data_IF_244576527950
#
_entry.id   IF_244576527950
#
_cell.length_a   1.000
_cell.length_b   1.000
_cell.length_c   1.000
_cell.angle_alpha   90.00
_cell.angle_beta   90.00
_cell.angle_gamma   90.00
#
_symmetry.space_group_name_H-M   'P 1'
#
loop_
_entity.id
_entity.type
_entity.pdbx_description
1 polymer ?
#
# COMPACT_ATOMS: atom_id res chain seq x y z
N UNK A 1 -27.39 -13.45 1.24
CA UNK A 1 -26.58 -13.34 -0.45
C UNK A 1 -25.84 -11.99 -0.15
N UNK A 2 -24.74 -12.66 0.07
CA UNK A 2 -23.68 -10.60 0.54
C UNK A 2 -23.06 -11.52 -1.01
N UNK A 3 -23.18 -9.85 -1.71
CA UNK A 3 -22.49 -9.38 -3.15
C UNK A 3 -21.25 -9.70 -3.25
N UNK A 4 -20.38 -9.61 -4.01
CA UNK A 4 -18.85 -9.85 -4.54
C UNK A 4 -18.43 -8.86 -3.39
N UNK A 5 -18.98 -7.36 -3.62
CA UNK A 5 -18.39 -6.56 -2.50
C UNK A 5 -18.41 -6.49 -1.25
N UNK A 6 -19.09 -7.68 -0.56
CA UNK A 6 -19.33 -7.84 0.84
C UNK A 6 -17.99 -8.07 1.66
N UNK A 7 -17.16 -9.36 0.77
CA UNK A 7 -16.48 -9.67 1.56
C UNK A 7 -15.14 -9.43 0.71
N UNK A 8 -14.82 -9.34 -0.16
CA UNK A 8 -13.66 -8.99 -0.96
C UNK A 8 -12.52 -7.90 -0.13
N UNK A 9 -13.00 -6.55 0.52
CA UNK A 9 -12.43 -6.11 1.24
C UNK A 9 -11.87 -6.49 2.19
N UNK A 10 -12.00 -7.28 2.86
CA UNK A 10 -11.83 -7.99 4.21
C UNK A 10 -10.87 -9.15 3.96
N UNK A 11 -10.94 -9.29 2.60
CA UNK A 11 -10.24 -11.04 2.36
C UNK A 11 -8.56 -11.11 3.00
N UNK A 12 -8.05 -10.33 2.16
CA UNK A 12 -6.23 -10.17 3.18
C UNK A 12 -6.59 -9.95 4.21
N UNK A 13 -6.97 -9.26 5.42
CA UNK A 13 -7.18 -9.53 6.59
C UNK A 13 -7.42 -10.82 6.97
N UNK A 14 -8.49 -11.75 6.40
CA UNK A 14 -8.53 -12.94 6.90
C UNK A 14 -7.13 -13.75 6.32
N UNK A 15 -7.32 -13.59 5.35
CA UNK A 15 -6.17 -14.62 4.71
C UNK A 15 -4.56 -13.99 5.81
N UNK A 16 -4.40 -12.63 6.62
CA UNK A 16 -3.23 -12.54 7.37
C UNK A 16 -3.77 -13.04 8.76
N UNK A 17 -4.83 -12.76 9.14
CA UNK A 17 -5.11 -13.92 10.50
C UNK A 17 -4.94 -15.27 10.18
N UNK A 18 -5.27 -15.89 9.29
CA UNK A 18 -4.54 -17.21 8.91
C UNK A 18 -3.17 -16.97 8.89
N UNK A 19 -2.66 -16.53 8.16
CA UNK A 19 -1.15 -16.56 8.58
C UNK A 19 -0.48 -16.39 9.83
N UNK A 20 -0.97 -15.43 10.08
CA UNK A 20 -0.48 -15.39 11.62
C UNK A 20 -0.28 -16.70 12.48
N UNK A 21 -1.51 -17.78 12.21
CA UNK A 21 -1.66 -18.81 13.41
C UNK A 21 -0.57 -19.82 13.10
N UNK A 22 0.07 -19.58 11.92
CA UNK A 22 1.08 -20.51 11.44
C UNK A 22 2.57 -20.61 12.29
N UNK A 23 3.02 -21.65 12.30
CA UNK A 23 4.07 -21.78 13.32
C UNK A 23 5.55 -21.72 12.56
N UNK A 24 5.18 -21.73 11.19
CA UNK A 24 6.06 -20.54 10.46
C UNK A 24 6.07 -19.80 9.82
N UNK A 25 5.29 -18.62 10.29
CA UNK A 25 5.58 -17.30 10.32
C UNK A 25 5.87 -17.09 11.42
N UNK A 26 6.99 -15.97 11.11
CA UNK A 26 7.86 -15.27 11.88
C UNK A 26 7.63 -14.14 12.61
N UNK A 27 7.34 -13.94 14.26
CA UNK A 27 7.01 -12.95 14.91
C UNK A 27 8.19 -12.23 15.86
N UNK A 28 7.95 -11.22 16.23
CA UNK A 28 8.72 -10.27 17.14
C UNK A 28 8.97 -10.55 18.19
N UNK A 29 9.13 -9.99 19.39
CA UNK A 29 9.14 -10.52 20.80
C UNK A 29 8.07 -9.96 21.27
N UNK A 30 7.37 -8.81 20.77
CA UNK A 30 6.31 -8.30 21.12
C UNK A 30 5.19 -9.48 20.48
N UNK A 31 5.33 -10.19 19.69
CA UNK A 31 4.13 -10.96 18.76
C UNK A 31 3.60 -10.29 17.83
N UNK A 32 4.39 -9.41 17.94
CA UNK A 32 4.07 -9.05 16.35
C UNK A 32 4.23 -9.66 14.72
N UNK A 33 3.43 -9.98 14.40
CA UNK A 33 3.56 -10.43 12.98
C UNK A 33 4.62 -9.79 12.01
N UNK A 34 5.46 -10.91 11.23
CA UNK A 34 6.02 -10.53 10.20
C UNK A 34 5.75 -10.69 8.90
N UNK A 35 4.33 -10.31 8.68
CA UNK A 35 3.59 -10.51 7.30
C UNK A 35 3.33 -9.08 6.69
N UNK A 36 3.51 -8.91 5.65
CA UNK A 36 2.98 -7.98 4.48
C UNK A 36 1.76 -8.46 3.60
N UNK A 37 1.32 -7.42 3.14
CA UNK A 37 -0.01 -7.76 2.40
C UNK A 37 0.01 -6.48 1.07
N UNK A 38 -0.26 -7.45 0.06
CA UNK A 38 -0.50 -6.49 -1.21
C UNK A 38 -1.38 -6.74 -2.12
N UNK A 39 -1.63 -5.89 -3.11
CA UNK A 39 -2.34 -5.78 -3.91
C UNK A 39 -2.73 -5.26 -4.93
N UNK A 40 -3.36 -5.18 -6.09
CA UNK A 40 -3.98 -4.16 -7.09
C UNK A 40 -5.03 -4.25 -7.79
N UNK A 41 -5.48 -2.72 -7.44
CA UNK A 41 -6.64 -2.36 -7.72
C UNK A 41 -7.62 -2.72 -6.44
N UNK A 42 -8.15 -3.52 -6.85
CA UNK A 42 -9.30 -4.23 -5.83
C UNK A 42 -8.55 -4.85 -4.57
N UNK A 43 -7.70 -5.39 -5.23
CA UNK A 43 -6.78 -5.70 -4.02
C UNK A 43 -6.03 -4.75 -3.29
N UNK A 44 -5.49 -3.66 -3.58
CA UNK A 44 -5.23 -2.29 -3.12
C UNK A 44 -5.74 -1.90 -2.10
N UNK A 45 -7.26 -1.78 -2.50
CA UNK A 45 -8.29 -1.59 -1.22
C UNK A 45 -7.86 -2.56 -0.26
N UNK A 46 -7.99 -3.77 -0.35
CA UNK A 46 -8.21 -4.89 0.55
C UNK A 46 -6.98 -4.95 1.62
N UNK A 47 -5.31 -4.51 0.80
CA UNK A 47 -4.27 -4.58 1.33
C UNK A 47 -4.38 -3.27 2.26
N UNK A 48 -5.08 -2.23 1.98
CA UNK A 48 -5.12 -0.89 2.99
C UNK A 48 -6.25 -1.45 4.24
N UNK A 49 -7.17 -1.81 3.56
CA UNK A 49 -8.57 -2.48 4.86
C UNK A 49 -7.87 -3.09 5.73
N UNK A 50 -6.72 -3.98 5.02
CA UNK A 50 -6.20 -4.87 6.20
C UNK A 50 -5.35 -4.01 7.22
N UNK A 51 -4.93 -3.25 6.93
CA UNK A 51 -4.10 -2.31 7.68
C UNK A 51 -5.03 -1.36 9.11
N UNK A 52 -6.18 -1.47 8.11
CA UNK A 52 -6.92 -0.46 9.11
C UNK A 52 -7.54 -1.67 10.35
N UNK A 53 -8.37 -2.90 9.76
CA UNK A 53 -8.35 -3.60 10.57
C UNK A 53 -7.26 -4.37 11.79
N UNK A 54 -6.28 -4.51 11.36
CA UNK A 54 -5.42 -4.64 12.03
C UNK A 54 -5.01 -3.75 13.10
N UNK A 55 -5.19 -2.57 13.19
CA UNK A 55 -4.71 -1.32 14.03
C UNK A 55 -6.06 -1.61 14.72
N UNK A 56 -7.31 -1.53 14.29
CA UNK A 56 -8.41 -2.22 15.29
C UNK A 56 -8.58 -2.97 16.14
N UNK A 57 -7.90 -4.34 15.34
CA UNK A 57 -7.31 -5.58 16.26
C UNK A 57 -6.52 -5.12 17.23
N UNK A 58 -5.41 -4.75 16.87
CA UNK A 58 -4.26 -3.90 17.94
C UNK A 58 -4.32 -3.50 19.36
N UNK A 59 -5.50 -2.25 19.17
CA UNK A 59 -6.30 -1.77 20.29
C UNK A 59 -7.14 -3.11 21.32
N UNK A 60 -7.18 -4.05 20.91
CA UNK A 60 -7.79 -4.83 21.51
C UNK A 60 -6.43 -5.83 22.35
N UNK A 61 -5.98 -6.20 21.70
CA UNK A 61 -4.95 -7.70 21.28
C UNK A 61 -3.41 -7.27 22.03
N UNK A 62 -3.31 -5.72 21.87
CA UNK A 62 -1.81 -5.12 22.25
C UNK A 62 -0.31 -5.57 21.23
N UNK A 63 -1.31 -6.44 20.27
CA UNK A 63 0.22 -6.91 19.03
C UNK A 63 -0.94 -6.43 17.59
N UNK A 64 0.74 -6.44 16.15
CA UNK A 64 0.23 -5.79 14.87
C UNK A 64 0.15 -7.27 14.30
N UNK A 65 -0.83 -8.26 13.44
CA UNK A 65 -0.35 -8.91 12.17
C UNK A 65 0.20 -8.68 11.71
N UNK A 66 0.11 -7.68 11.23
CA UNK A 66 0.33 -7.14 9.56
C UNK A 66 1.44 -5.95 9.93
N UNK A 67 3.40 -6.20 9.39
CA UNK A 67 3.95 -5.12 9.51
C UNK A 67 4.16 -4.34 8.13
N UNK A 68 3.46 -4.63 7.09
CA UNK A 68 4.32 -3.76 5.84
C UNK A 68 2.67 -4.04 4.67
N UNK A 69 2.55 -2.90 4.34
CA UNK A 69 1.34 -2.85 3.26
C UNK A 69 1.51 -2.38 1.94
N UNK A 70 1.57 -2.91 0.87
CA UNK A 70 1.57 -1.97 -0.54
C UNK A 70 0.50 -2.34 -1.19
N UNK A 71 -0.20 -0.66 -2.03
CA UNK A 71 -1.31 -0.90 -2.14
C UNK A 71 -0.57 -0.66 -3.59
N UNK A 72 -1.31 -1.09 -5.08
CA UNK A 72 -1.17 -0.86 -6.24
C UNK A 72 -2.05 0.00 -6.92
N UNK A 73 -2.21 0.96 -7.90
CA UNK A 73 -3.30 0.62 -8.85
C UNK A 73 -4.53 1.01 -8.07
N UNK A 74 -4.26 1.88 -6.31
CA UNK A 74 -5.39 1.94 -5.48
C UNK A 74 -5.19 3.37 -4.91
N UNK A 75 -6.13 4.12 -4.71
CA UNK A 75 -6.16 5.69 -4.05
C UNK A 75 -7.11 5.07 -2.75
N UNK A 76 -6.98 6.38 -2.03
CA UNK A 76 -8.01 6.39 -0.90
C UNK A 76 -9.73 6.66 -1.04
N UNK A 77 -9.52 6.58 -2.02
CA UNK A 77 -11.60 7.05 -2.52
C UNK A 77 -12.36 5.96 -1.86
N UNK A 78 -11.82 5.01 -1.46
CA UNK A 78 -12.68 3.69 -0.64
C UNK A 78 -13.09 4.06 0.69
N UNK A 79 -12.34 5.02 1.37
CA UNK A 79 -12.65 5.12 2.06
C UNK A 79 -14.30 5.72 3.33
N UNK A 80 -14.70 6.45 2.16
CA UNK A 80 -15.89 7.08 1.92
C UNK A 80 -16.98 5.90 2.28
N UNK A 81 -16.52 4.44 1.74
CA UNK A 81 -17.43 3.42 1.91
C UNK A 81 -17.78 2.94 3.75
N UNK A 82 -16.22 3.45 4.65
CA UNK A 82 -16.29 3.21 5.80
C UNK A 82 -17.02 4.36 6.53
N UNK A 83 -16.90 5.60 6.03
CA UNK A 83 -17.41 7.01 6.75
C UNK A 83 -16.15 7.75 7.04
N UNK A 84 -15.01 6.95 6.81
CA UNK A 84 -14.16 7.52 6.99
C UNK A 84 -13.22 8.67 6.11
N UNK A 85 -12.82 9.83 6.69
CA UNK A 85 -12.02 10.64 5.59
C UNK A 85 -10.47 10.22 5.69
N UNK A 86 -9.73 10.90 4.72
CA UNK A 86 -8.40 10.32 4.23
C UNK A 86 -7.42 10.60 5.07
N UNK A 87 -7.38 11.41 5.83
CA UNK A 87 -6.37 11.79 7.36
C UNK A 87 -6.45 11.07 8.93
N UNK A 88 -7.57 10.43 8.54
CA UNK A 88 -8.10 9.16 9.32
C UNK A 88 -7.97 7.79 9.34
N UNK A 89 -8.16 7.28 7.36
CA UNK A 89 -7.63 6.24 7.00
C UNK A 89 -6.21 5.95 7.01
N UNK A 90 -5.33 7.23 6.88
CA UNK A 90 -3.61 6.99 6.54
C UNK A 90 -3.37 7.29 8.36
N UNK A 91 -4.02 7.93 9.15
CA UNK A 91 -3.82 7.52 10.50
C UNK A 91 -3.62 5.90 11.11
N UNK A 92 -4.44 5.33 10.39
CA UNK A 92 -4.72 3.68 10.84
C UNK A 92 -3.64 3.14 10.50
N UNK A 93 -2.54 3.61 9.77
CA UNK A 93 -1.59 2.90 9.24
C UNK A 93 -0.31 2.58 10.53
N UNK A 94 -0.02 3.71 11.40
CA UNK A 94 0.48 3.32 12.67
C UNK A 94 2.53 3.23 12.28
N UNK A 95 2.77 2.66 13.02
CA UNK A 95 4.37 2.81 12.74
C UNK A 95 4.67 1.53 11.78
N UNK A 96 3.96 1.34 11.02
CA UNK A 96 4.18 0.33 9.95
C UNK A 96 4.62 0.47 8.57
N UNK A 97 5.41 0.29 7.97
CA UNK A 97 6.29 0.20 6.36
C UNK A 97 4.85 0.23 5.62
N UNK A 98 4.66 1.49 5.10
CA UNK A 98 3.46 1.27 3.96
C UNK A 98 3.56 2.46 2.88
N UNK A 99 3.62 1.42 1.64
CA UNK A 99 3.79 1.82 0.18
C UNK A 99 2.64 1.83 -0.93
N UNK A 100 2.58 2.90 -1.91
CA UNK A 100 1.53 2.71 -2.82
C UNK A 100 2.95 2.97 -4.44
N UNK A 101 2.13 2.06 -5.33
CA UNK A 101 2.27 2.48 -6.62
C UNK A 101 1.51 3.40 -7.01
N UNK A 102 1.38 4.03 -7.89
CA UNK A 102 0.51 5.10 -8.80
C UNK A 102 1.44 5.02 -9.73
N UNK A 103 0.16 4.75 -10.88
CA UNK A 103 0.85 4.85 -12.30
C UNK A 103 0.74 6.19 -12.76
N UNK A 104 1.69 6.83 -13.35
CA UNK A 104 1.29 7.83 -13.80
C UNK A 104 0.02 8.42 -14.91
N UNK A 105 -0.35 7.43 -15.15
CA UNK A 105 -1.22 7.54 -16.45
C UNK A 105 -2.31 6.30 -16.05
N UNK A 106 -2.48 6.26 -14.90
CA UNK A 106 -3.77 5.29 -14.38
C UNK A 106 -4.53 5.72 -14.67
N UNK A 107 -5.77 5.00 -15.56
CA UNK A 107 -7.22 5.56 -16.00
C UNK A 107 -8.31 5.88 -14.83
N UNK A 108 -8.01 5.12 -14.04
CA UNK A 108 -9.12 4.99 -13.07
C UNK A 108 -8.74 5.75 -11.62
N UNK A 109 -7.76 6.22 -10.79
CA UNK A 109 -7.12 6.30 -10.02
C UNK A 109 -6.12 7.72 -10.31
N UNK A 110 -5.79 8.24 -8.75
CA UNK A 110 -4.23 9.00 -8.80
C UNK A 110 -4.64 10.70 -9.37
N UNK A 111 -6.69 11.02 -9.79
CA UNK A 111 -7.13 12.17 -9.72
C UNK A 111 -6.18 13.12 -9.01
N UNK A 112 -6.07 14.50 -9.54
CA UNK A 112 -5.78 15.87 -9.01
C UNK A 112 -6.82 16.14 -8.10
N UNK A 113 -6.54 16.38 -6.99
CA UNK A 113 -7.87 16.98 -5.78
C UNK A 113 -8.79 18.23 -6.48
N UNK A 114 -8.07 18.85 -7.33
CA UNK A 114 -9.09 19.59 -8.19
C UNK A 114 -8.42 20.02 -9.35
N UNK A 115 -9.88 20.48 -10.09
CA UNK A 115 -10.92 20.10 -10.75
C UNK A 115 -10.76 18.44 -10.77
N UNK A 116 -11.66 17.59 -9.92
CA UNK A 116 -12.33 16.75 -10.15
C UNK A 116 -11.92 16.05 -11.69
N UNK A 117 -11.00 15.37 -11.74
CA UNK A 117 -11.07 14.87 -13.38
C UNK A 117 -12.19 13.46 -13.71
N UNK A 118 -12.35 13.58 -14.74
CA UNK A 118 -13.59 12.73 -14.75
C UNK A 118 -12.92 10.83 -14.68
N UNK A 119 -13.05 9.85 -14.24
CA UNK A 119 -13.19 8.48 -14.14
C UNK A 119 -13.10 8.32 -15.77
N UNK A 120 -11.79 7.68 -15.96
CA UNK A 120 -11.39 7.20 -17.28
C UNK A 120 -10.68 8.54 -18.15
N UNK A 121 -10.09 9.79 -17.58
CA UNK A 121 -9.52 10.36 -18.40
C UNK A 121 -7.60 9.88 -18.22
N UNK A 122 -7.25 9.43 -19.43
CA UNK A 122 -5.88 9.37 -19.20
C UNK A 122 -5.26 10.87 -19.42
N UNK A 123 -4.24 11.13 -18.43
CA UNK A 123 -3.68 12.09 -18.34
C UNK A 123 -1.99 11.71 -17.39
N UNK A 124 -1.20 12.51 -17.42
CA UNK A 124 -0.37 12.54 -16.66
C UNK A 124 -0.81 13.01 -15.29
N UNK A 125 -0.80 12.01 -14.26
CA UNK A 125 -0.97 12.55 -12.61
C UNK A 125 0.61 12.79 -11.94
N UNK A 126 0.37 13.93 -10.79
CA UNK A 126 1.29 13.88 -9.78
C UNK A 126 0.56 13.14 -8.45
N UNK A 127 0.51 12.21 -8.17
CA UNK A 127 -0.11 11.71 -6.93
C UNK A 127 0.53 12.48 -5.63
N UNK A 128 1.77 12.33 -5.71
CA UNK A 128 2.67 13.04 -4.39
C UNK A 128 2.12 14.53 -4.06
N UNK A 129 1.67 15.23 -5.22
CA UNK A 129 1.20 16.77 -5.12
C UNK A 129 -0.12 16.68 -4.40
N UNK A 130 -0.75 15.66 -4.46
CA UNK A 130 -2.05 15.88 -4.26
C UNK A 130 -2.43 15.73 -2.48
N UNK A 131 -3.29 16.22 -2.00
CA UNK A 131 -3.63 15.77 -0.77
C UNK A 131 -3.35 14.89 0.16
N UNK A 132 -3.97 13.70 -0.81
CA UNK A 132 -3.61 12.21 -0.04
C UNK A 132 -2.34 12.21 -0.12
N UNK A 133 -1.38 12.20 -0.89
CA UNK A 133 -0.22 11.89 -1.40
C UNK A 133 0.71 12.23 -0.14
N UNK A 134 0.56 13.99 0.22
CA UNK A 134 1.12 15.46 0.84
C UNK A 134 0.63 14.34 2.69
N UNK A 135 -0.79 14.40 3.06
CA UNK A 135 -0.88 13.14 4.09
C UNK A 135 -0.25 11.97 4.30
N UNK A 136 -0.74 10.82 3.17
CA UNK A 136 0.24 9.88 3.44
C UNK A 136 1.68 9.90 3.64
N UNK A 137 2.40 10.89 3.37
CA UNK A 137 3.96 11.01 3.18
C UNK A 137 4.60 11.65 4.81
N UNK A 138 3.53 12.44 4.75
CA UNK A 138 3.49 13.68 6.31
C UNK A 138 4.87 14.77 5.54
N UNK A 139 4.36 14.99 4.27
CA UNK A 139 5.13 16.10 3.92
C UNK A 139 4.95 17.08 3.16
N UNK A 140 4.76 18.08 2.85
CA UNK A 140 4.28 19.93 2.73
C UNK A 140 4.75 19.61 1.01
N UNK A 141 5.86 19.20 0.50
CA UNK A 141 6.37 18.98 -0.68
C UNK A 141 7.21 17.26 -1.30
N UNK A 142 6.06 16.87 -1.01
CA UNK A 142 7.39 15.35 -1.19
C UNK A 142 7.51 14.99 -3.10
N UNK A 143 8.28 14.14 -2.87
CA UNK A 143 8.91 13.42 -3.91
C UNK A 143 8.58 12.08 -4.29
N UNK A 144 8.63 11.86 -5.34
CA UNK A 144 8.23 10.24 -5.73
C UNK A 144 9.11 9.26 -5.79
N UNK A 145 9.24 8.17 -5.17
CA UNK A 145 9.99 7.48 -5.56
C UNK A 145 11.10 7.52 -4.04
N UNK A 146 10.82 8.17 -3.29
CA UNK A 146 11.73 9.21 -1.57
C UNK A 146 10.99 8.56 -0.39
N UNK A 147 11.31 7.57 0.06
CA UNK A 147 11.47 7.15 1.72
C UNK A 147 11.47 8.64 2.77
N UNK A 148 10.12 8.81 3.17
CA UNK A 148 9.76 9.83 4.43
C UNK A 148 9.76 8.77 5.94
N UNK A 149 10.26 8.94 7.00
CA UNK A 149 10.08 8.97 8.47
C UNK A 149 8.68 9.58 8.94
N UNK A 150 7.60 8.61 9.05
CA UNK A 150 6.30 9.89 9.76
C UNK A 150 6.45 9.68 11.29
N UNK A 151 5.84 10.52 11.89
CA UNK A 151 5.58 11.39 13.26
C UNK A 151 5.62 10.05 14.23
N UNK A 152 5.18 8.75 13.74
CA UNK A 152 4.91 8.15 14.61
C UNK A 152 6.05 6.71 14.32
N UNK A 153 7.13 6.84 13.66
CA UNK A 153 8.06 5.93 13.36
C UNK A 153 7.85 5.12 11.83
N UNK A 154 6.91 5.30 11.56
CA UNK A 154 6.38 4.67 10.51
C UNK A 154 6.82 5.34 8.63
N UNK A 155 7.74 4.18 8.16
CA UNK A 155 8.41 4.45 6.98
C UNK A 155 6.92 4.72 5.79
N UNK A 156 7.20 5.41 5.34
CA UNK A 156 6.92 5.69 3.58
C UNK A 156 6.59 6.19 2.60
N UNK A 157 6.42 5.69 1.64
CA UNK A 157 6.85 5.74 0.00
C UNK A 157 5.51 5.76 -0.95
N UNK A 158 6.01 6.76 -2.10
CA UNK A 158 5.14 6.59 -3.24
C UNK A 158 5.84 6.51 -4.14
N UNK A 159 5.51 5.55 -5.27
CA UNK A 159 6.54 5.14 -5.81
C UNK A 159 5.30 5.31 -7.45
N UNK A 160 5.95 6.01 -8.50
CA UNK A 160 5.13 7.01 -9.43
C UNK A 160 5.20 6.40 -10.33
N UNK A 161 5.72 5.43 -11.18
CA UNK A 161 6.28 4.66 -12.55
C UNK A 161 5.41 5.22 -13.91
N UNK A 162 5.98 5.60 -14.71
CA UNK A 162 5.11 5.90 -16.04
C UNK A 162 4.60 4.99 -16.76
N UNK A 163 3.22 4.85 -16.49
CA UNK A 163 2.21 3.60 -16.05
C UNK A 163 0.94 4.06 -16.17
N UNK A 164 0.16 2.84 -16.71
CA UNK A 164 -1.58 2.97 -17.23
C UNK A 164 -1.76 1.68 -16.16
N UNK A 165 -2.97 1.83 -15.39
CA UNK A 165 -3.33 1.34 -14.52
C UNK A 165 -2.79 -0.67 -15.00
N UNK A 166 -3.32 -1.17 -15.49
CA UNK A 166 -2.98 -3.04 -16.28
C UNK A 166 -1.32 -3.28 -15.66
N UNK A 167 -0.38 -1.92 -15.86
CA UNK A 167 1.08 -2.11 -15.29
C UNK A 167 1.37 -2.12 -14.48
N UNK A 168 0.47 -1.15 -13.45
CA UNK A 168 1.26 -0.86 -11.94
C UNK A 168 1.17 -2.40 -11.07
N UNK A 169 1.22 -3.23 -11.68
CA UNK A 169 1.35 -4.74 -10.83
C UNK A 169 2.24 -5.29 -11.55
N UNK A 170 2.58 -5.58 -12.60
CA UNK A 170 3.60 -6.50 -13.17
C UNK A 170 4.74 -6.33 -14.42
N UNK A 171 4.51 -4.61 -14.48
CA UNK A 171 5.56 -3.90 -15.24
C UNK A 171 7.19 -3.97 -14.94
N UNK A 172 8.46 -4.07 -15.29
CA UNK A 172 9.34 -3.89 -14.73
C UNK A 172 9.30 -3.35 -13.72
N UNK A 173 9.07 -1.79 -13.88
CA UNK A 173 9.17 -0.40 -12.81
C UNK A 173 8.93 -0.88 -11.28
N UNK A 174 6.95 -1.18 -11.87
CA UNK A 174 6.65 -1.46 -10.42
C UNK A 174 6.75 -3.46 -9.55
N UNK A 175 7.58 -4.12 -10.22
CA UNK A 175 8.34 -4.82 -9.55
C UNK A 175 9.42 -4.67 -8.98
N UNK A 176 10.15 -3.76 -9.36
CA UNK A 176 11.26 -3.21 -8.76
C UNK A 176 10.80 -2.54 -7.93
N UNK A 177 10.06 -1.44 -7.43
CA UNK A 177 9.52 -0.53 -6.75
C UNK A 177 8.65 -1.59 -5.37
N UNK A 178 8.51 -3.02 -5.91
CA UNK A 178 7.95 -3.85 -4.86
C UNK A 178 8.60 -4.36 -4.56
N UNK A 179 10.14 -5.03 -5.03
CA UNK A 179 11.38 -5.84 -4.64
C UNK A 179 12.27 -4.67 -3.39
N UNK A 180 12.33 -3.41 -3.50
CA UNK A 180 12.41 -2.29 -2.85
C UNK A 180 11.96 -1.77 -1.40
N UNK A 181 10.66 -1.85 -1.74
CA UNK A 181 9.51 -1.99 -0.82
C UNK A 181 9.81 -3.10 0.40
N UNK A 182 9.63 -4.12 -0.07
CA UNK A 182 9.74 -5.55 0.77
C UNK A 182 11.41 -5.43 1.21
N UNK A 183 12.17 -5.04 0.93
CA UNK A 183 13.74 -5.24 1.05
C UNK A 183 13.92 -4.16 2.37
N UNK A 184 13.35 -3.17 2.39
CA UNK A 184 13.16 -1.68 3.46
C UNK A 184 12.46 -2.44 4.19
N UNK A 185 11.37 -2.74 4.41
CA UNK A 185 9.81 -3.37 5.03
C UNK A 185 10.65 -4.34 6.63
N UNK A 186 11.37 -5.05 5.60
CA UNK A 186 11.88 -6.36 6.49
C UNK A 186 13.37 -6.39 7.02
N UNK A 187 13.98 -5.09 6.68
CA UNK A 187 15.38 -5.05 6.59
C UNK A 187 16.08 -6.06 6.06
N UNK A 188 15.79 -6.25 4.42
CA UNK A 188 16.37 -7.28 3.62
C UNK A 188 17.72 -7.91 3.89
N UNK A 189 18.05 -8.55 4.87
CA UNK A 189 19.95 -9.43 4.39
C UNK A 189 20.46 -10.40 3.23
N UNK A 190 18.80 -10.36 2.52
CA UNK A 190 18.98 -10.83 1.35
C UNK A 190 20.10 -10.57 0.12
N UNK A 191 20.56 -9.66 0.29
CA UNK A 191 21.53 -9.19 -0.39
C UNK A 191 20.81 -8.89 -2.07
N UNK A 192 19.75 -8.77 -2.57
CA UNK A 192 19.04 -9.18 -3.64
C UNK A 192 18.97 -7.37 -3.43
N UNK A 193 19.09 -6.68 -4.74
CA UNK A 193 19.13 -5.09 -4.85
C UNK A 193 17.88 -5.22 -6.28
N UNK A 194 17.25 -4.29 -6.52
CA UNK A 194 16.19 -3.54 -7.29
C UNK A 194 16.92 -3.70 -9.01
N UNK A 195 18.25 -2.85 -8.86
CA UNK A 195 19.44 -3.39 -9.76
C UNK A 195 19.59 -4.66 -9.94
N UNK A 196 19.30 -5.75 -9.81
CA UNK A 196 19.63 -7.14 -9.99
C UNK A 196 18.68 -7.92 -10.46
N UNK A 197 17.40 -7.30 -10.79
CA UNK A 197 16.08 -7.54 -11.11
C UNK A 197 15.87 -8.16 -12.55
N UNK A 198 15.99 -9.18 -13.04
CA UNK A 198 15.52 -9.57 -14.44
C UNK A 198 14.62 -10.17 -14.81
N UNK A 199 13.38 -9.66 -15.34
CA UNK A 199 12.40 -10.54 -15.77
C UNK A 199 12.62 -11.30 -17.28
N UNK A 200 12.25 -12.96 -16.66
CA UNK A 200 12.40 -13.74 -17.72
C UNK A 200 11.50 -12.94 -19.37
N UNK A 201 10.49 -12.14 -19.27
CA UNK A 201 9.71 -11.46 -20.15
C UNK A 201 10.40 -10.38 -21.20
N UNK A 202 11.60 -10.12 -20.16
CA UNK A 202 12.39 -8.81 -21.02
C UNK A 202 13.57 -9.78 -21.18
N UNK A 203 13.91 -10.83 -21.28
CA UNK A 203 14.89 -11.42 -22.27
C UNK A 203 14.44 -11.92 -23.33
#
# INVERSE_FOLDING_TARGET
>A
TGGFFNFWPTSLWDAAQYMYQQDYVAKDAQGNGQIAVSGHSMGGFSSEMALYLDETNYASTGYRIIRAGLSMGADYSWTSYLGLDEATAVATFGGRTVGKVCGQYDEFFFAADEPPTKSGTVYRKNYVATTAGKTLLEQENPQANTWYTCADGGQRIIYQPNEIHPWNHFSTASTKDAIEFYATAFSDQSGLHQSDLVLERDL
#
